data_IF_750848025902
#
_entry.id   IF_750848025902
#
_cell.length_a   1.000
_cell.length_b   1.000
_cell.length_c   1.000
_cell.angle_alpha   90.00
_cell.angle_beta   90.00
_cell.angle_gamma   90.00
#
_symmetry.space_group_name_H-M   'P 1'
#
loop_
_entity.id
_entity.type
_entity.pdbx_description
1 polymer ?
#
# COMPACT_ATOMS: atom_id res chain seq x y z
N UNK A 1 8.09 1.53 -2.17
CA UNK A 1 6.62 1.40 -1.73
C UNK A 1 6.65 0.16 -0.95
N UNK A 2 6.89 -0.79 -1.28
CA UNK A 2 6.57 -2.00 -0.03
C UNK A 2 7.41 -2.10 1.28
N UNK A 3 8.19 -1.67 1.22
CA UNK A 3 9.18 -1.29 2.21
C UNK A 3 8.47 0.35 3.17
N UNK A 4 7.74 0.42 2.85
CA UNK A 4 7.03 2.02 3.41
C UNK A 4 5.35 1.26 4.01
N UNK A 5 4.94 0.64 3.19
CA UNK A 5 3.59 0.09 4.04
C UNK A 5 3.77 -0.96 4.96
N UNK A 6 4.92 -1.72 4.49
CA UNK A 6 5.67 -2.57 5.25
C UNK A 6 6.05 -2.13 7.21
N UNK A 7 6.49 -1.10 6.70
CA UNK A 7 7.11 0.08 8.23
C UNK A 7 5.91 0.37 8.69
N UNK A 8 4.77 0.82 8.34
CA UNK A 8 3.23 1.32 8.50
C UNK A 8 2.72 0.04 9.03
N UNK A 9 2.82 -0.92 8.63
CA UNK A 9 2.05 -2.35 9.42
C UNK A 9 2.98 -2.85 10.35
N UNK A 10 3.97 -2.45 11.23
CA UNK A 10 4.51 -3.17 11.83
C UNK A 10 5.34 -3.75 11.58
N UNK A 11 6.01 -4.20 10.12
CA UNK A 11 6.63 -5.45 9.54
C UNK A 11 5.68 -7.05 9.59
N UNK A 12 4.18 -6.77 8.98
CA UNK A 12 3.34 -7.56 8.88
C UNK A 12 2.43 -7.52 7.87
N UNK A 13 3.83 -6.37 6.78
CA UNK A 13 2.78 -6.82 5.16
C UNK A 13 2.64 -7.99 4.63
N UNK A 14 1.96 -8.28 4.10
CA UNK A 14 1.80 -9.29 3.35
C UNK A 14 1.40 -9.02 2.16
N UNK A 15 1.60 -9.77 0.77
CA UNK A 15 1.18 -9.79 -0.75
C UNK A 15 -0.13 -8.97 -0.32
N UNK A 16 -1.31 -10.13 -0.05
CA UNK A 16 -2.57 -8.93 0.13
C UNK A 16 -2.94 -8.01 0.48
N UNK A 17 -2.06 -7.60 2.09
CA UNK A 17 -2.46 -6.62 2.50
C UNK A 17 -1.62 -5.25 1.92
N UNK A 18 -0.85 -5.57 0.71
CA UNK A 18 -0.06 -4.72 -0.14
C UNK A 18 -0.73 -4.51 -0.96
N UNK A 19 -1.70 -4.99 -1.89
CA UNK A 19 -2.64 -4.64 -2.99
C UNK A 19 -3.60 -4.20 -2.02
N UNK A 20 -4.17 -4.76 -0.94
CA UNK A 20 -5.28 -3.47 -0.52
C UNK A 20 -4.77 -2.09 -0.13
N UNK A 21 -3.68 -2.32 0.29
CA UNK A 21 -2.80 -0.41 0.63
C UNK A 21 -2.44 -0.09 -0.76
N UNK A 22 -2.20 -0.67 -1.58
CA UNK A 22 -2.08 0.06 -2.86
C UNK A 22 -3.73 0.84 -3.34
N UNK A 23 -4.99 0.02 -3.29
CA UNK A 23 -6.39 0.63 -3.70
C UNK A 23 -6.66 1.52 -2.84
N UNK A 24 -5.99 1.64 -1.43
CA UNK A 24 -6.33 2.58 -0.48
C UNK A 24 -5.57 3.58 -0.86
N UNK A 25 -4.40 3.66 -1.00
CA UNK A 25 -3.67 5.19 -1.39
C UNK A 25 -4.06 5.49 -2.80
N UNK A 26 -4.76 4.75 -3.79
CA UNK A 26 -5.71 5.07 -4.48
C UNK A 26 -6.91 5.80 -4.85
N UNK A 27 -7.52 5.51 -3.19
CA UNK A 27 -8.61 5.67 -2.92
C UNK A 27 -8.41 7.21 -2.26
N UNK A 28 -7.38 7.50 -1.99
CA UNK A 28 -6.73 8.58 -1.22
C UNK A 28 -6.73 10.39 -2.35
N UNK A 29 -6.94 9.48 -3.88
CA UNK A 29 -6.99 10.78 -4.83
C UNK A 29 -5.84 10.68 -5.58
N UNK A 30 -5.10 11.18 -6.84
CA UNK A 30 -4.61 10.84 -7.56
C UNK A 30 -3.57 11.84 -7.24
N UNK A 31 -3.81 12.69 -6.63
CA UNK A 31 -2.45 13.94 -6.15
C UNK A 31 -1.76 13.28 -5.10
N UNK A 32 -2.45 12.80 -4.16
CA UNK A 32 -1.68 12.22 -2.87
C UNK A 32 -1.01 10.50 -3.74
N UNK A 33 -1.45 9.90 -4.82
CA UNK A 33 -0.80 8.84 -5.18
C UNK A 33 0.23 9.10 -5.91
N UNK A 34 0.42 10.37 -7.18
CA UNK A 34 1.17 10.64 -7.76
C UNK A 34 2.53 11.29 -6.78
N UNK A 35 2.25 12.04 -5.76
CA UNK A 35 3.23 12.05 -4.72
C UNK A 35 4.03 11.02 -3.91
N UNK A 36 3.22 10.09 -3.42
CA UNK A 36 3.62 8.94 -2.87
C UNK A 36 4.54 7.58 -3.75
N UNK A 37 3.30 7.62 -5.03
CA UNK A 37 4.94 6.63 -5.82
C UNK A 37 6.39 7.29 -6.28
N UNK A 38 6.25 8.74 -6.38
CA UNK A 38 7.24 9.34 -6.32
C UNK A 38 8.62 9.32 -5.26
N UNK A 39 8.04 9.48 -3.95
CA UNK A 39 9.27 9.07 -2.81
C UNK A 39 7.81 8.82 -1.74
N UNK A 40 7.96 7.44 -1.79
CA UNK A 40 7.19 6.62 -1.01
C UNK A 40 7.12 7.49 0.75
N UNK A 41 8.39 8.29 1.30
CA UNK A 41 8.95 8.28 2.56
C UNK A 41 7.49 9.62 2.72
N UNK A 42 7.15 10.44 1.67
CA UNK A 42 5.89 11.50 1.20
C UNK A 42 4.58 10.98 1.89
N UNK A 43 4.74 9.54 2.13
CA UNK A 43 3.47 9.04 2.97
C UNK A 43 3.38 9.58 4.39
N UNK A 44 4.40 9.98 5.17
CA UNK A 44 4.44 11.05 6.58
C UNK A 44 3.33 11.95 6.17
N UNK A 45 3.90 12.82 5.20
CA UNK A 45 2.99 13.53 5.34
C UNK A 45 0.98 13.65 4.76
N UNK A 46 0.56 12.16 4.72
CA UNK A 46 -0.09 12.16 4.47
C UNK A 46 -1.21 12.34 5.62
N UNK A 47 -2.45 12.54 5.59
CA UNK A 47 -3.25 12.73 6.90
C UNK A 47 -3.76 11.83 7.59
N UNK A 48 -3.99 10.47 6.58
CA UNK A 48 -4.59 9.18 7.45
C UNK A 48 -3.43 8.56 7.91
N UNK A 49 -1.95 8.49 7.36
CA UNK A 49 -0.99 7.89 7.45
C UNK A 49 -0.55 8.71 9.16
N UNK A 50 -0.63 9.97 9.12
CA UNK A 50 -0.03 10.71 10.37
C UNK A 50 -1.45 10.69 11.36
N UNK A 51 -2.67 10.34 11.07
CA UNK A 51 -3.44 9.95 12.68
C UNK A 51 -2.71 8.55 12.88
N UNK A 52 -2.73 7.60 12.61
CA UNK A 52 -2.46 6.34 12.50
C UNK A 52 -1.20 6.38 13.32
N UNK A 53 -0.16 7.06 13.06
CA UNK A 53 1.22 7.46 14.17
C UNK A 53 0.64 7.75 15.10
N UNK A 54 -0.38 8.49 15.48
CA UNK A 54 -0.31 8.94 16.82
C UNK A 54 -0.94 7.88 18.15
N UNK A 55 -1.43 6.96 17.51
CA UNK A 55 -1.90 5.88 18.31
C UNK A 55 -1.46 4.35 18.10
N UNK A 56 -1.53 3.21 19.35
CA UNK A 56 -0.33 2.05 19.23
C UNK A 56 -1.40 1.50 17.95
N UNK A 57 -0.95 0.86 17.31
CA UNK A 57 -1.80 -0.20 16.15
C UNK A 57 -3.04 -0.98 16.57
N UNK A 58 -2.82 -1.50 17.44
CA UNK A 58 -4.18 -1.94 18.58
C UNK A 58 -5.13 -1.13 18.43
N UNK A 59 -5.19 0.10 18.40
CA UNK A 59 -6.22 1.00 18.51
C UNK A 59 -6.71 2.07 17.17
N UNK A 60 -6.09 1.19 16.13
CA UNK A 60 -6.52 1.73 14.54
C UNK A 60 -7.96 1.38 14.22
N UNK A 61 -8.68 0.68 15.05
CA UNK A 61 -10.36 0.00 14.87
C UNK A 61 -10.71 -0.29 13.29
N UNK A 62 -11.40 0.39 12.67
CA UNK A 62 -11.68 0.57 10.83
C UNK A 62 -10.67 1.53 10.44
N UNK A 63 -9.49 1.82 10.56
CA UNK A 63 -8.67 2.95 10.46
C UNK A 63 -7.47 2.27 9.60
N UNK A 64 -7.66 1.06 9.01
CA UNK A 64 -6.51 -0.08 8.23
C UNK A 64 -6.05 0.83 7.21
N UNK A 65 -4.71 1.18 6.68
CA UNK A 65 -4.49 1.72 5.42
C UNK A 65 -5.03 0.11 4.27
N UNK A 66 -6.05 -0.26 4.08
CA UNK A 66 -6.54 -1.30 3.07
C UNK A 66 -7.75 -0.73 2.87
N UNK A 67 -7.96 -1.29 1.40
CA UNK A 67 -9.14 -1.31 0.65
C UNK A 67 -9.68 -2.06 -0.29
N UNK A 68 -9.80 -3.45 0.15
CA UNK A 68 -9.52 -4.82 -0.68
C UNK A 68 -10.89 -4.15 -1.42
N UNK A 69 -12.41 -3.96 -1.20
CA UNK A 69 -13.43 -3.98 -2.39
C UNK A 69 -13.06 -2.77 -3.31
N UNK A 70 -12.41 -2.02 -3.42
CA UNK A 70 -12.07 -0.95 -4.39
C UNK A 70 -11.22 -1.93 -5.88
N UNK A 71 -10.59 -3.11 -5.42
CA UNK A 71 -9.64 -4.04 -6.28
C UNK A 71 -11.05 -4.98 -7.09
N UNK A 72 -12.33 -4.63 -6.67
CA UNK A 72 -13.22 -5.31 -7.35
C UNK A 72 -13.71 -4.71 -8.09
N UNK A 73 -14.20 -3.26 -7.51
CA UNK A 73 -15.14 -2.10 -8.50
C UNK A 73 -15.44 -2.70 -10.15
N UNK A 74 -13.92 -2.42 -10.41
CA UNK A 74 -13.80 -2.27 -12.08
C UNK A 74 -14.16 -3.86 -12.62
N UNK A 75 -13.59 -4.79 -11.95
CA UNK A 75 -14.43 -6.43 -12.14
C UNK A 75 -15.60 -6.76 -12.66
N UNK A 76 -15.94 -5.95 -11.12
CA UNK A 76 -17.79 -6.00 -11.11
C UNK A 76 -18.54 -5.45 -12.34
N UNK A 77 -18.11 -4.14 -12.38
CA UNK A 77 -19.24 -3.37 -13.56
C UNK A 77 -18.76 -3.48 -14.79
N UNK A 78 -17.80 -4.56 -15.09
CA UNK A 78 -17.58 -4.72 -15.91
C UNK A 78 -17.96 -6.01 -16.22
N UNK A 79 -18.10 -6.86 -15.35
CA UNK A 79 -19.24 -8.46 -15.76
C UNK A 79 -20.50 -7.93 -15.65
N UNK A 80 -21.32 -6.20 -14.97
CA UNK A 80 -22.46 -6.43 -14.49
C UNK A 80 -23.09 -5.74 -16.57
N UNK A 81 -22.12 -4.82 -17.04
CA UNK A 81 -22.12 -4.48 -18.22
C UNK A 81 -22.24 -5.21 -19.67
N UNK A 82 -21.38 -6.07 -19.42
CA UNK A 82 -20.76 -7.25 -20.43
C UNK A 82 -21.49 -8.51 -20.35
N UNK A 83 -22.20 -9.13 -18.92
CA UNK A 83 -22.31 -10.38 -18.13
C UNK A 83 -21.54 -11.27 -18.48
N UNK A 84 -19.95 -10.96 -18.52
CA UNK A 84 -18.87 -11.58 -18.75
C UNK A 84 -17.95 -12.29 -17.54
N UNK A 85 -18.56 -12.87 -16.37
CA UNK A 85 -17.28 -12.99 -15.41
C UNK A 85 -15.98 -13.05 -15.35
N UNK A 86 -15.34 -12.24 -14.80
CA UNK A 86 -13.76 -12.25 -15.05
C UNK A 86 -13.71 -11.78 -16.35
N UNK A 87 -14.37 -11.34 -17.28
CA UNK A 87 -14.03 -10.98 -18.52
C UNK A 87 -13.19 -9.96 -18.40
N UNK A 88 -13.29 -9.23 -17.64
CA UNK A 88 -12.32 -7.56 -17.59
C UNK A 88 -10.65 -8.43 -17.81
N UNK A 89 -10.28 -8.92 -17.02
CA UNK A 89 -8.81 -9.34 -17.51
C UNK A 89 -8.16 -10.21 -18.96
N UNK A 90 -9.59 -10.61 -19.56
CA UNK A 90 -9.09 -10.79 -20.66
C UNK A 90 -9.54 -9.70 -21.67
N UNK A 91 -10.54 -8.92 -21.83
CA UNK A 91 -9.99 -7.72 -22.37
C UNK A 91 -9.15 -6.81 -22.21
N UNK A 92 -8.73 -6.94 -20.95
CA UNK A 92 -7.22 -6.28 -20.66
C UNK A 92 -6.39 -6.73 -21.73
N UNK A 93 -5.78 -7.79 -21.29
CA UNK A 93 -5.11 -8.91 -22.18
C UNK A 93 -5.02 -8.38 -23.54
N UNK A 94 -5.85 -8.57 -23.91
CA UNK A 94 -6.19 -8.59 -25.55
C UNK A 94 -6.01 -6.73 -25.93
N UNK A 95 -5.66 -5.74 -24.77
CA UNK A 95 -5.36 -4.58 -25.13
C UNK A 95 -3.77 -4.23 -24.79
N UNK A 96 -3.04 -5.39 -24.38
CA UNK A 96 -1.86 -5.45 -24.12
C UNK A 96 -1.64 -5.34 -22.85
N UNK A 97 -2.60 -4.69 -21.85
CA UNK A 97 -2.41 -4.92 -20.38
C UNK A 97 -1.81 -6.03 -20.16
N UNK A 98 -0.70 -6.46 -19.08
CA UNK A 98 -0.38 -7.21 -17.81
C UNK A 98 -1.45 -7.32 -16.81
N UNK A 99 -2.07 -8.10 -16.47
CA UNK A 99 -2.28 -8.48 -14.92
C UNK A 99 -1.01 -8.84 -14.00
N UNK A 100 -0.26 -8.35 -12.73
CA UNK A 100 0.47 -8.27 -12.39
C UNK A 100 -0.04 -9.39 -11.37
N UNK A 101 0.85 -10.83 -11.22
CA UNK A 101 0.07 -11.89 -10.08
C UNK A 101 1.16 -11.51 -9.14
N UNK A 102 2.19 -10.83 -8.98
CA UNK A 102 3.01 -10.65 -8.05
C UNK A 102 3.25 -8.83 -7.54
N UNK A 103 2.85 -8.49 -6.30
CA UNK A 103 3.44 -7.05 -6.38
C UNK A 103 4.75 -7.44 -5.57
N UNK A 104 5.65 -7.83 -5.40
CA UNK A 104 6.65 -7.84 -4.79
C UNK A 104 8.13 -6.99 -5.92
N UNK A 105 8.76 -5.92 -5.53
CA UNK A 105 9.25 -4.53 -5.99
C UNK A 105 10.19 -5.95 -7.09
N UNK A 106 10.23 -5.45 -8.02
CA UNK A 106 11.33 -5.64 -9.03
C UNK A 106 12.45 -4.76 -9.35
N UNK A 107 12.19 -3.98 -8.69
CA UNK A 107 13.56 -3.44 -8.42
C UNK A 107 14.87 -2.93 -7.62
N UNK A 108 15.57 -2.52 -7.41
CA UNK A 108 16.48 -2.37 -6.22
C UNK A 108 16.20 -3.39 -5.44
N UNK A 109 16.67 -4.59 -4.76
CA UNK A 109 16.34 -4.78 -3.39
C UNK A 109 17.59 -3.87 -2.64
N UNK A 110 17.12 -3.92 -1.44
CA UNK A 110 17.97 -3.41 -0.18
C UNK A 110 17.46 -4.13 1.10
N UNK A 111 18.50 -3.82 2.07
CA UNK A 111 18.36 -4.57 3.03
C UNK A 111 17.61 -4.11 4.40
N UNK A 112 15.98 -3.98 4.42
CA UNK A 112 14.98 -3.58 4.96
C UNK A 112 15.57 -4.06 6.12
N UNK A 113 15.67 -4.78 6.36
CA UNK A 113 15.79 -5.64 8.09
C UNK A 113 17.09 -4.74 8.68
N UNK A 114 17.82 -4.21 7.65
CA UNK A 114 18.56 -2.73 8.29
C UNK A 114 18.15 -1.45 8.86
N UNK A 115 18.06 -0.99 10.01
CA UNK A 115 17.74 0.02 10.60
C UNK A 115 18.22 1.33 9.85
N UNK A 116 19.50 0.67 9.58
CA UNK A 116 20.03 2.44 8.80
C UNK A 116 19.46 2.43 7.49
N UNK A 117 19.73 1.77 6.98
CA UNK A 117 19.04 1.42 5.48
C UNK A 117 17.22 1.91 5.93
N UNK A 118 16.51 1.31 6.39
CA UNK A 118 15.54 2.54 6.12
C UNK A 118 15.37 3.15 6.90
N UNK A 119 15.84 3.87 8.00
CA UNK A 119 16.40 5.04 7.96
C UNK A 119 15.96 6.21 7.14
N UNK A 120 17.50 5.97 6.47
CA UNK A 120 18.28 6.19 4.95
C UNK A 120 17.50 6.87 3.91
N UNK A 121 16.45 5.65 3.73
CA UNK A 121 15.60 5.58 2.54
C UNK A 121 14.02 6.22 3.18
N UNK A 122 13.70 6.04 3.97
CA UNK A 122 12.19 6.11 4.69
C UNK A 122 12.49 7.04 6.06
N UNK A 123 13.08 8.47 5.86
CA UNK A 123 13.82 9.10 7.03
C UNK A 123 12.25 9.40 8.17
N UNK A 124 11.26 10.02 7.20
CA UNK A 124 10.22 10.46 8.02
C UNK A 124 9.66 9.70 8.54
N UNK A 125 8.92 8.00 7.64
CA UNK A 125 8.35 7.16 8.10
C UNK A 125 8.94 6.66 9.38
N UNK A 126 10.62 6.58 9.25
CA UNK A 126 11.14 6.08 10.31
C UNK A 126 10.75 7.16 11.47
N UNK A 127 10.71 8.17 11.45
CA UNK A 127 10.38 8.75 12.96
C UNK A 127 9.21 8.75 13.22
N UNK A 128 8.23 8.48 12.29
CA UNK A 128 6.72 7.94 12.80
C UNK A 128 6.78 7.03 13.20
N UNK A 129 7.10 5.88 12.69
CA UNK A 129 6.66 4.45 13.13
C UNK A 129 7.93 3.71 13.71
N UNK A 130 8.93 4.26 13.81
CA UNK A 130 10.09 3.81 14.31
C UNK A 130 10.72 4.39 15.45
N UNK A 131 11.08 3.50 16.57
CA UNK A 131 10.89 2.41 17.06
C UNK A 131 10.61 2.02 18.27
N UNK A 132 9.22 1.11 19.03
CA UNK A 132 9.36 0.83 20.67
C UNK A 132 10.22 -0.06 20.71
N UNK A 133 11.11 0.38 21.43
CA UNK A 133 11.46 0.01 22.46
C UNK A 133 10.71 -0.34 23.68
N UNK A 134 10.42 -1.73 23.66
CA UNK A 134 9.85 -2.19 24.54
C UNK A 134 8.45 -1.58 24.68
N UNK A 135 7.46 -2.80 25.16
CA UNK A 135 6.36 -2.66 25.75
C UNK A 135 6.16 -1.35 26.85
N UNK A 136 4.98 -1.26 26.52
CA UNK A 136 3.90 -0.52 27.18
C UNK A 136 2.53 -1.15 27.51
#
# INVERSE_FOLDING_TARGET
MWEAANLIFGGHCSTDSFWYFQAWLIGLGRDTFDLVVTDPDNLADVPEVQRLAERPMREWADEWPEWEALSYVAARAFEEATGEEEGIYDAMAGRGHRNQSDPHPTGLSWNSRNPTEVIRRLPCLSRMFSLGASER
#
